data_IF_698467676123
#
_entry.id   IF_698467676123
#
_cell.length_a   1.000
_cell.length_b   1.000
_cell.length_c   1.000
_cell.angle_alpha   90.00
_cell.angle_beta   90.00
_cell.angle_gamma   90.00
#
_symmetry.space_group_name_H-M   'P 1'
#
loop_
_entity.id
_entity.type
_entity.pdbx_description
1 polymer ?
#
# COMPACT_ATOMS: atom_id res chain seq x y z
N UNK A 1 -3.00 -9.66 -31.15
CA UNK A 1 -3.81 -9.81 -30.04
C UNK A 1 -2.87 -9.20 -29.08
N UNK A 2 -3.18 -8.22 -28.10
CA UNK A 2 -2.12 -7.62 -26.78
C UNK A 2 -1.81 -8.05 -26.02
N UNK A 3 -0.89 -9.22 -25.83
CA UNK A 3 -0.65 -9.45 -24.26
C UNK A 3 -0.78 -8.55 -23.32
N UNK A 4 -1.96 -8.78 -22.37
CA UNK A 4 -2.07 -7.93 -21.32
C UNK A 4 -0.33 -7.99 -20.25
N UNK A 5 -0.01 -6.95 -20.37
CA UNK A 5 1.35 -6.75 -19.82
C UNK A 5 0.66 -7.37 -18.10
N UNK A 6 1.37 -8.10 -18.09
CA UNK A 6 1.38 -8.70 -16.46
C UNK A 6 1.97 -7.76 -15.92
N UNK A 7 1.34 -7.03 -14.97
CA UNK A 7 1.95 -5.65 -14.46
C UNK A 7 3.46 -6.51 -13.82
N UNK A 8 4.62 -6.02 -13.91
CA UNK A 8 5.36 -6.59 -13.28
C UNK A 8 5.61 -6.34 -11.54
N UNK A 9 5.22 -7.66 -11.03
CA UNK A 9 5.34 -7.29 -9.46
C UNK A 9 6.65 -6.38 -9.46
N UNK A 10 6.33 -5.45 -8.56
CA UNK A 10 7.51 -4.16 -8.20
C UNK A 10 8.52 -4.68 -7.18
N UNK A 11 9.76 -5.50 -7.19
CA UNK A 11 10.51 -5.59 -6.22
C UNK A 11 10.02 -4.79 -4.47
N UNK A 12 10.05 -5.20 -3.55
CA UNK A 12 9.66 -4.59 -2.55
C UNK A 12 11.47 -5.07 -1.87
N UNK A 13 12.12 -3.85 -1.18
CA UNK A 13 12.94 -3.65 -1.26
C UNK A 13 13.16 -4.16 0.28
N UNK A 14 14.42 -5.10 0.59
CA UNK A 14 14.76 -5.59 1.99
C UNK A 14 15.39 -4.81 3.22
N UNK A 15 14.90 -5.21 4.05
CA UNK A 15 14.74 -4.55 5.82
C UNK A 15 13.71 -2.75 5.22
N UNK A 16 13.00 -2.92 4.39
CA UNK A 16 12.21 -1.60 4.31
C UNK A 16 10.58 -2.02 5.22
N UNK A 17 10.14 -1.12 5.71
CA UNK A 17 8.87 -1.57 6.51
C UNK A 17 7.73 -1.77 5.19
N UNK A 18 7.73 -1.77 4.00
CA UNK A 18 7.17 -1.99 3.02
C UNK A 18 7.31 -3.42 3.12
N UNK A 19 8.73 -4.44 3.39
CA UNK A 19 8.71 -5.90 3.21
C UNK A 19 8.03 -6.39 4.82
N UNK A 20 8.12 -5.32 5.32
CA UNK A 20 7.64 -6.10 6.86
C UNK A 20 6.18 -5.75 7.02
N UNK A 21 5.27 -5.46 6.81
CA UNK A 21 4.00 -5.57 6.25
C UNK A 21 3.68 -6.49 5.14
N UNK A 22 4.39 -6.35 3.93
CA UNK A 22 3.76 -7.44 3.62
C UNK A 22 4.40 -9.05 3.55
N UNK A 23 4.96 -9.09 4.52
CA UNK A 23 5.42 -10.45 4.99
C UNK A 23 4.02 -10.84 6.33
N UNK A 24 3.76 -10.20 6.99
CA UNK A 24 2.63 -9.83 7.65
C UNK A 24 1.07 -10.05 7.14
N UNK A 25 0.89 -9.45 6.26
CA UNK A 25 -0.44 -9.72 5.37
C UNK A 25 -0.12 -11.27 4.84
N UNK A 26 1.09 -11.77 4.31
CA UNK A 26 1.65 -13.14 3.52
C UNK A 26 1.22 -14.15 4.95
N UNK A 27 1.63 -13.82 5.75
CA UNK A 27 1.47 -14.85 7.46
C UNK A 27 -0.11 -14.78 7.60
N UNK A 28 -1.04 -13.90 7.35
CA UNK A 28 -2.10 -13.66 8.05
C UNK A 28 -3.11 -14.57 6.83
N UNK A 29 -2.78 -14.45 5.41
CA UNK A 29 -3.26 -15.15 4.10
C UNK A 29 -3.55 -16.82 4.57
N UNK A 30 -1.99 -17.26 4.63
CA UNK A 30 -1.26 -18.35 5.19
C UNK A 30 -2.31 -18.75 6.34
N UNK A 31 -2.36 -18.17 6.83
CA UNK A 31 -2.80 -18.04 8.21
C UNK A 31 -4.75 -18.69 8.59
N UNK A 32 -5.25 -17.48 7.19
CA UNK A 32 -6.71 -17.94 7.15
C UNK A 32 -6.84 -19.02 6.24
N UNK A 33 -5.85 -19.56 4.84
CA UNK A 33 -5.67 -20.97 4.71
C UNK A 33 -5.85 -22.03 5.12
N UNK A 34 -4.54 -21.56 6.32
CA UNK A 34 -4.39 -23.28 7.66
C UNK A 34 -6.23 -23.13 8.55
N UNK A 35 -6.69 -22.19 8.43
CA UNK A 35 -7.86 -22.15 9.71
C UNK A 35 -8.85 -22.53 8.58
N UNK A 36 -8.82 -22.05 7.67
CA UNK A 36 -10.25 -22.53 6.17
C UNK A 36 -10.01 -24.54 6.63
N UNK A 37 -8.97 -24.80 6.33
CA UNK A 37 -8.24 -26.36 5.96
C UNK A 37 -8.46 -27.08 7.09
N UNK A 38 -8.26 -26.46 8.19
CA UNK A 38 -8.71 -27.20 9.38
C UNK A 38 -10.10 -27.43 9.99
N UNK A 39 -11.04 -26.41 9.04
CA UNK A 39 -12.75 -26.92 10.00
C UNK A 39 -13.05 -27.93 9.46
N UNK A 40 -13.84 -28.88 10.26
CA UNK A 40 -14.76 -29.89 9.95
C UNK A 40 -15.93 -29.57 9.11
N UNK A 41 -16.36 -30.35 8.01
CA UNK A 41 -16.83 -30.04 7.27
C UNK A 41 -18.12 -29.91 7.58
N UNK A 42 -18.98 -28.80 7.29
CA UNK A 42 -20.40 -28.29 7.69
C UNK A 42 -20.17 -26.81 6.92
N UNK A 43 -21.34 -25.91 7.33
CA UNK A 43 -21.57 -24.78 7.12
C UNK A 43 -21.11 -23.34 7.29
N UNK A 44 -19.93 -23.33 8.15
CA UNK A 44 -19.01 -22.67 8.70
C UNK A 44 -17.97 -22.83 7.70
N UNK A 45 -17.53 -24.11 7.55
CA UNK A 45 -16.11 -24.44 6.65
C UNK A 45 -16.29 -24.17 5.05
N UNK A 46 -17.70 -23.90 4.25
CA UNK A 46 -18.16 -23.86 2.81
C UNK A 46 -17.85 -22.49 3.35
N UNK A 47 -18.52 -21.38 4.30
CA UNK A 47 -18.39 -20.39 4.45
C UNK A 47 -16.73 -19.54 4.42
N UNK A 48 -16.19 -20.22 5.41
CA UNK A 48 -15.13 -19.71 5.69
C UNK A 48 -14.28 -19.91 3.69
N UNK A 49 -14.07 -20.97 3.13
CA UNK A 49 -13.62 -21.52 2.05
C UNK A 49 -13.89 -20.61 1.07
N UNK A 50 -15.61 -20.12 1.10
CA UNK A 50 -15.93 -18.73 0.06
C UNK A 50 -15.02 -17.48 0.09
N UNK A 51 -14.50 -17.01 1.50
CA UNK A 51 -13.83 -16.10 1.73
C UNK A 51 -12.22 -16.08 1.36
N UNK A 52 -11.52 -17.43 1.13
CA UNK A 52 -10.48 -17.43 1.03
C UNK A 52 -10.08 -16.60 -0.65
N UNK A 53 -10.99 -16.80 -1.26
CA UNK A 53 -10.09 -16.17 -2.88
C UNK A 53 -10.03 -14.50 -2.92
N UNK A 54 -10.97 -13.88 -1.69
CA UNK A 54 -11.14 -12.62 -1.38
C UNK A 54 -9.79 -12.78 -1.07
N UNK A 55 -9.41 -13.01 0.27
CA UNK A 55 -8.30 -13.10 0.86
C UNK A 55 -7.01 -12.83 0.17
N UNK A 56 -7.25 -13.98 -0.80
CA UNK A 56 -5.73 -13.75 -1.92
C UNK A 56 -5.87 -12.80 -2.62
N UNK A 57 -7.17 -12.66 -3.11
CA UNK A 57 -6.88 -11.22 -4.01
C UNK A 57 -6.83 -10.36 -3.15
N UNK A 58 -7.16 -9.73 -2.19
CA UNK A 58 -6.69 -8.62 -1.20
C UNK A 58 -5.34 -8.86 -1.02
N UNK A 59 -4.40 -9.78 -1.11
CA UNK A 59 -3.22 -9.88 -0.96
C UNK A 59 -2.53 -9.60 -1.62
N UNK A 60 -2.70 -10.24 -3.30
CA UNK A 60 -2.42 -9.82 -4.52
C UNK A 60 -2.22 -8.11 -4.37
N UNK A 61 -3.12 -7.62 -4.17
CA UNK A 61 -3.08 -6.08 -4.60
C UNK A 61 -2.77 -5.48 -3.43
N UNK A 62 -2.24 -6.05 -2.05
CA UNK A 62 -1.60 -5.65 -1.17
C UNK A 62 0.03 -5.59 -1.51
N UNK A 63 0.19 -6.59 -2.59
CA UNK A 63 2.14 -6.91 -2.81
C UNK A 63 1.89 -5.30 -3.85
N UNK A 64 1.03 -5.17 -4.64
CA UNK A 64 1.10 -4.25 -5.38
C UNK A 64 1.19 -3.15 -4.81
N UNK A 65 0.56 -2.85 -3.76
CA UNK A 65 0.52 -1.29 -3.15
C UNK A 65 2.30 -1.85 -2.39
N UNK A 66 2.87 -2.35 -2.14
CA UNK A 66 4.21 -2.55 -1.32
C UNK A 66 5.36 -2.65 -2.64
N UNK A 67 5.21 -3.01 -3.63
CA UNK A 67 5.65 -2.55 -4.70
C UNK A 67 5.88 -0.95 -5.20
N UNK A 68 4.68 -0.59 -5.27
CA UNK A 68 4.70 0.65 -5.67
C UNK A 68 5.30 1.28 -4.53
N UNK A 69 5.19 1.42 -2.96
CA UNK A 69 5.60 2.19 -1.86
C UNK A 69 7.64 2.31 -2.55
N UNK A 70 7.65 0.78 -2.84
CA UNK A 70 9.51 0.39 -2.58
C UNK A 70 10.18 1.08 -3.63
N UNK A 71 9.07 1.04 -4.98
CA UNK A 71 9.89 1.73 -6.37
C UNK A 71 9.72 3.42 -5.49
N UNK A 72 8.63 3.92 -5.14
CA UNK A 72 8.73 5.25 -4.30
C UNK A 72 9.94 5.58 -3.93
N UNK A 73 9.72 4.55 -2.94
CA UNK A 73 11.33 4.96 -1.75
C UNK A 73 12.37 4.87 -2.22
N UNK A 74 12.79 4.06 -3.32
CA UNK A 74 13.74 4.21 -4.34
C UNK A 74 14.05 5.51 -4.70
N UNK A 75 13.09 5.84 -5.77
CA UNK A 75 12.79 7.20 -6.66
C UNK A 75 13.59 8.36 -5.24
N UNK A 76 12.47 8.58 -4.46
CA UNK A 76 12.74 9.33 -3.28
C UNK A 76 14.40 9.39 -2.53
N UNK A 77 15.07 8.47 -2.68
CA UNK A 77 16.51 8.10 -2.12
C UNK A 77 17.43 8.89 -3.39
N UNK A 78 17.16 9.06 -4.68
CA UNK A 78 17.66 9.71 -5.89
C UNK A 78 17.57 11.19 -5.76
N UNK A 79 17.03 11.89 -5.11
CA UNK A 79 16.97 13.24 -4.76
C UNK A 79 16.85 13.50 -3.20
N UNK A 80 18.64 14.43 -3.46
CA UNK A 80 19.17 15.54 -2.64
C UNK A 80 18.27 16.20 -1.99
N UNK A 81 17.38 16.23 -1.18
CA UNK A 81 16.62 17.02 -0.76
C UNK A 81 17.00 18.16 0.00
N UNK A 82 18.46 18.21 0.77
CA UNK A 82 19.35 19.18 1.66
C UNK A 82 19.77 19.74 0.58
N UNK A 83 20.05 19.32 -0.68
CA UNK A 83 20.82 20.24 -1.72
C UNK A 83 20.17 20.77 -2.55
N UNK A 84 19.10 20.22 -3.15
CA UNK A 84 17.95 21.11 -3.89
C UNK A 84 17.82 22.46 -2.61
N UNK A 85 17.36 21.75 -1.26
CA UNK A 85 17.22 22.69 -0.49
C UNK A 85 17.98 24.44 -0.34
N UNK A 86 19.03 23.51 -0.29
CA UNK A 86 20.61 24.66 -0.19
C UNK A 86 20.64 25.54 -1.24
N UNK A 87 20.51 24.53 -2.53
CA UNK A 87 20.26 25.44 -3.86
C UNK A 87 19.41 26.25 -4.32
N UNK A 88 18.13 25.85 -3.44
CA UNK A 88 16.65 27.19 -3.65
C UNK A 88 17.12 28.16 -3.04
N UNK A 89 17.60 28.15 -2.01
CA UNK A 89 17.93 29.24 -0.81
C UNK A 89 19.12 29.93 -1.31
N UNK A 90 20.59 29.47 -2.35
CA UNK A 90 21.07 30.24 -2.82
C UNK A 90 20.86 31.24 -4.32
N UNK A 91 20.02 30.21 -5.04
CA UNK A 91 19.24 30.93 -6.28
C UNK A 91 18.73 32.41 -5.72
N UNK A 92 17.89 32.22 -4.64
CA UNK A 92 16.29 33.53 -3.93
C UNK A 92 17.88 34.15 -3.60
N UNK A 93 18.94 34.02 -2.96
CA UNK A 93 19.85 35.25 -2.44
C UNK A 93 20.60 35.67 -4.00
N UNK A 94 21.21 35.10 -5.17
CA UNK A 94 21.49 35.33 -6.26
C UNK A 94 20.78 36.60 -6.72
N UNK A 95 19.59 36.03 -6.84
CA UNK A 95 17.99 36.75 -7.60
C UNK A 95 18.00 38.19 -7.33
N UNK A 96 18.62 38.47 -5.76
CA UNK A 96 17.98 39.22 -4.67
C UNK A 96 19.31 40.47 -5.31
N UNK A 97 20.37 40.28 -6.07
CA UNK A 97 21.31 40.94 -6.35
C UNK A 97 21.68 40.97 -7.80
N UNK A 98 20.93 40.30 -8.65
CA UNK A 98 20.92 40.18 -9.87
C UNK A 98 20.69 40.85 -10.82
N UNK A 99 22.30 41.00 -11.53
CA UNK A 99 21.52 42.01 -12.83
C UNK A 99 20.84 41.86 -14.22
N UNK A 100 20.13 42.51 -14.80
CA UNK A 100 18.90 42.45 -15.62
C UNK A 100 19.44 41.54 -16.53
N UNK A 101 20.85 41.44 -16.76
CA UNK A 101 21.33 40.06 -17.93
C UNK A 101 20.86 38.90 -17.14
N UNK A 102 21.38 38.72 -16.27
CA UNK A 102 21.31 37.33 -15.81
C UNK A 102 20.05 36.88 -14.73
N UNK A 103 19.20 38.43 -14.23
CA UNK A 103 17.97 37.61 -13.60
C UNK A 103 16.85 36.21 -14.50
N UNK A 104 16.77 36.47 -15.82
CA UNK A 104 16.01 35.29 -16.19
C UNK A 104 16.63 33.87 -15.92
N UNK A 105 17.58 33.78 -16.38
CA UNK A 105 18.50 32.10 -16.15
C UNK A 105 18.39 31.68 -14.76
N UNK A 106 18.48 33.31 -13.77
CA UNK A 106 18.42 32.47 -12.72
C UNK A 106 16.60 31.84 -12.13
N UNK A 107 16.05 33.11 -12.30
CA UNK A 107 14.74 33.00 -12.58
C UNK A 107 14.11 31.39 -12.57
N UNK A 108 14.64 30.68 -13.71
CA UNK A 108 14.47 29.67 -14.54
C UNK A 108 15.15 28.24 -13.88
N UNK A 109 16.44 28.46 -13.40
CA UNK A 109 16.60 27.37 -12.35
C UNK A 109 16.35 27.67 -11.36
N UNK A 110 15.35 28.62 -10.60
CA UNK A 110 15.13 28.76 -9.45
C UNK A 110 13.87 27.78 -9.71
N UNK A 111 12.87 28.29 -10.50
CA UNK A 111 11.61 27.32 -11.29
C UNK A 111 11.84 25.97 -11.38
N UNK A 112 13.21 25.26 -11.93
CA UNK A 112 13.62 24.19 -11.89
C UNK A 112 14.08 23.49 -10.34
N UNK A 113 14.34 24.08 -9.86
CA UNK A 113 14.64 23.50 -8.23
C UNK A 113 13.35 23.16 -7.42
N UNK A 114 12.50 24.35 -7.47
CA UNK A 114 11.15 24.13 -7.18
C UNK A 114 10.43 22.78 -7.59
N UNK A 115 10.21 22.98 -8.65
CA UNK A 115 9.53 21.74 -9.52
C UNK A 115 10.56 20.23 -8.85
N UNK A 116 12.01 20.17 -8.71
CA UNK A 116 12.14 19.06 -7.95
C UNK A 116 12.00 19.20 -6.36
N UNK A 117 11.82 20.03 -6.12
CA UNK A 117 10.95 19.98 -4.61
C UNK A 117 9.56 19.76 -4.35
N UNK A 118 9.17 20.08 -5.42
CA UNK A 118 7.19 19.51 -5.12
C UNK A 118 6.71 18.31 -6.07
N UNK A 119 8.27 17.94 -6.70
CA UNK A 119 7.82 15.89 -7.16
C UNK A 119 8.47 15.15 -6.41
N UNK A 120 9.09 15.88 -5.28
CA UNK A 120 9.94 15.02 -4.00
C UNK A 120 8.60 15.14 -3.12
N UNK A 121 8.06 16.14 -2.59
CA UNK A 121 6.86 16.01 -1.73
C UNK A 121 5.38 15.42 -2.01
N UNK A 122 5.23 15.16 -3.86
CA UNK A 122 4.31 14.58 -4.50
C UNK A 122 4.64 12.71 -4.05
N UNK A 123 5.63 12.52 -4.34
CA UNK A 123 5.95 11.25 -4.31
C UNK A 123 6.25 10.81 -2.35
N UNK A 124 6.74 11.69 -1.87
CA UNK A 124 7.06 11.40 -0.47
C UNK A 124 5.58 11.20 0.39
N UNK A 125 4.39 12.06 -0.26
CA UNK A 125 3.45 11.87 0.37
C UNK A 125 2.54 10.59 -0.19
N UNK A 126 2.60 10.37 -1.80
CA UNK A 126 2.23 9.31 -2.21
C UNK A 126 2.72 7.84 -1.42
N UNK A 127 4.16 7.75 -1.12
CA UNK A 127 4.47 6.99 -0.02
C UNK A 127 4.09 6.99 0.96
N UNK A 128 3.65 7.82 1.44
CA UNK A 128 3.33 7.51 3.12
C UNK A 128 1.62 7.28 2.98
N UNK A 129 1.09 7.63 1.96
CA UNK A 129 -0.31 6.91 1.82
C UNK A 129 -0.49 5.57 1.71
N UNK A 130 0.61 4.79 0.56
CA UNK A 130 0.43 3.63 0.02
C UNK A 130 1.42 2.71 1.34
N UNK A 131 1.94 3.10 2.55
CA UNK A 131 2.07 2.76 3.52
C UNK A 131 1.39 2.44 4.24
N UNK A 132 0.82 3.29 4.94
CA UNK A 132 -0.56 3.25 5.78
C UNK A 132 -1.72 2.32 5.42
N UNK A 133 -1.91 2.17 3.88
CA UNK A 133 -3.30 0.94 3.50
C UNK A 133 -2.15 0.25 3.49
N UNK A 134 -0.90 -0.26 3.48
CA UNK A 134 -0.86 -1.66 3.15
C UNK A 134 -0.10 -2.50 4.66
N UNK A 135 -0.28 -1.54 6.01
CA UNK A 135 -0.38 -1.35 7.24
C UNK A 135 -1.50 -1.88 7.70
N UNK A 136 -2.63 -1.04 7.05
CA UNK A 136 -4.07 -1.04 7.21
C UNK A 136 -4.60 -2.26 7.03
N UNK A 137 -4.21 -2.58 5.51
CA UNK A 137 -4.86 -3.98 4.87
C UNK A 137 -4.08 -5.39 5.79
N UNK A 138 -2.68 -5.30 6.18
CA UNK A 138 -2.04 -6.37 6.81
C UNK A 138 -2.85 -6.62 8.29
N UNK A 139 -3.50 -5.41 9.00
CA UNK A 139 -3.43 -5.65 10.51
C UNK A 139 -5.19 -5.73 10.17
N UNK A 140 -5.72 -5.92 9.01
CA UNK A 140 -7.31 -6.20 8.83
C UNK A 140 -7.42 -7.70 8.19
N UNK A 141 -6.39 -8.25 8.08
CA UNK A 141 -6.25 -9.77 7.35
C UNK A 141 -5.94 -10.41 8.84
N UNK A 142 -4.78 -9.86 9.76
CA UNK A 142 -4.41 -10.56 11.03
C UNK A 142 -5.73 -10.68 11.72
N UNK A 143 -6.79 -9.40 11.91
CA UNK A 143 -7.91 -9.41 12.66
C UNK A 143 -9.35 -9.88 12.35
N UNK A 144 -8.97 -10.40 10.94
CA UNK A 144 -9.80 -11.58 10.14
C UNK A 144 -9.98 -12.81 10.27
N UNK A 145 -8.24 -13.33 10.77
CA UNK A 145 -7.85 -14.47 11.02
C UNK A 145 -8.35 -14.74 12.84
N UNK A 146 -8.30 -14.12 13.39
CA UNK A 146 -7.99 -13.51 14.91
C UNK A 146 -9.81 -14.38 15.38
N UNK A 147 -10.72 -13.16 14.78
CA UNK A 147 -12.10 -13.55 14.72
C UNK A 147 -12.30 -15.21 14.18
N UNK A 148 -11.96 -15.64 12.75
CA UNK A 148 -12.56 -16.35 12.17
C UNK A 148 -11.76 -17.81 13.17
N UNK A 149 -10.72 -17.64 14.05
CA UNK A 149 -10.58 -18.66 15.09
C UNK A 149 -11.48 -18.18 16.38
N UNK A 150 -11.73 -17.28 16.97
CA UNK A 150 -12.90 -17.34 17.51
C UNK A 150 -14.10 -17.61 17.25
N UNK A 151 -14.73 -17.70 16.24
CA UNK A 151 -15.82 -18.41 15.52
C UNK A 151 -15.67 -19.98 15.13
N UNK A 152 -14.58 -20.18 14.94
CA UNK A 152 -14.63 -21.99 14.92
C UNK A 152 -14.16 -22.63 16.47
N UNK A 153 -13.73 -22.23 17.64
CA UNK A 153 -13.97 -22.07 18.71
C UNK A 153 -15.09 -21.94 19.62
N UNK A 154 -16.19 -21.17 18.88
CA UNK A 154 -17.68 -21.21 19.81
C UNK A 154 -18.09 -21.63 18.86
N UNK A 155 -17.87 -22.78 17.72
CA UNK A 155 -19.36 -23.29 17.12
C UNK A 155 -19.30 -24.98 17.26
N UNK A 156 -18.87 -25.35 18.28
CA UNK A 156 -18.65 -26.05 19.20
C UNK A 156 -20.06 -26.66 19.63
N UNK A 157 -21.07 -25.43 19.62
CA UNK A 157 -22.52 -25.72 20.27
C UNK A 157 -23.42 -25.34 18.83
N UNK A 158 -23.50 -26.46 18.12
CA UNK A 158 -25.27 -26.99 17.46
C UNK A 158 -25.47 -25.66 16.52
N UNK A 159 -25.15 -24.49 16.57
CA UNK A 159 -25.47 -23.31 15.66
C UNK A 159 -24.60 -22.53 15.05
N UNK A 160 -23.94 -22.18 14.14
CA UNK A 160 -23.43 -21.02 13.06
C UNK A 160 -24.21 -19.83 13.27
N UNK A 161 -23.31 -19.12 13.97
CA UNK A 161 -23.89 -17.38 14.06
C UNK A 161 -23.60 -17.27 12.76
N UNK A 162 -24.65 -17.32 11.65
CA UNK A 162 -24.45 -16.32 10.38
C UNK A 162 -24.04 -14.72 10.35
N UNK A 163 -24.44 -14.52 11.31
CA UNK A 163 -24.18 -12.63 11.72
C UNK A 163 -22.82 -12.47 11.59
N UNK A 164 -22.40 -13.35 12.54
CA UNK A 164 -20.73 -12.75 12.62
C UNK A 164 -19.87 -12.97 11.79
N UNK A 165 -20.51 -14.45 10.40
CA UNK A 165 -19.88 -14.99 9.42
C UNK A 165 -20.04 -13.77 8.49
N UNK A 166 -21.24 -13.29 8.00
CA UNK A 166 -21.69 -12.03 7.61
C UNK A 166 -20.52 -10.84 8.07
N UNK A 167 -20.55 -10.36 8.90
CA UNK A 167 -19.69 -9.38 9.44
C UNK A 167 -18.09 -9.61 9.13
N UNK A 168 -17.28 -10.82 9.13
CA UNK A 168 -16.34 -11.10 8.52
C UNK A 168 -15.79 -10.93 7.17
N UNK A 169 -17.41 -11.38 6.31
CA UNK A 169 -17.58 -10.86 4.81
C UNK A 169 -17.01 -9.18 4.72
N UNK A 170 -18.02 -8.56 5.31
CA UNK A 170 -17.88 -7.49 5.41
C UNK A 170 -16.94 -6.43 5.75
N UNK A 171 -16.07 -7.45 6.86
CA UNK A 171 -15.19 -6.64 6.55
C UNK A 171 -13.99 -6.74 6.20
N UNK A 172 -13.70 -8.02 5.33
CA UNK A 172 -12.74 -8.46 4.26
C UNK A 172 -13.20 -7.57 3.08
N UNK A 173 -14.50 -7.37 2.55
CA UNK A 173 -14.74 -6.33 1.29
C UNK A 173 -14.19 -5.25 1.46
N UNK A 174 -14.86 -4.50 2.72
CA UNK A 174 -14.13 -3.15 3.71
C UNK A 174 -12.41 -3.01 3.75
N UNK A 175 -11.83 -4.23 3.73
CA UNK A 175 -10.24 -3.87 3.66
C UNK A 175 -9.80 -4.09 2.10
N UNK A 176 -10.89 -4.99 1.43
CA UNK A 176 -10.33 -4.88 0.08
C UNK A 176 -10.36 -4.24 -0.77
N UNK A 177 -11.80 -2.72 -0.56
CA UNK A 177 -11.98 -1.72 -1.22
C UNK A 177 -11.17 -1.13 -1.03
N UNK A 178 -10.90 -0.04 -0.02
CA UNK A 178 -10.00 0.70 0.28
C UNK A 178 -8.18 0.28 0.06
N UNK A 179 -8.09 -0.46 -0.13
CA UNK A 179 -6.73 -1.00 -0.84
C UNK A 179 -6.84 -1.18 -2.22
N UNK A 180 -7.92 -1.22 -2.93
CA UNK A 180 -7.91 -1.10 -4.18
C UNK A 180 -8.05 0.45 -4.48
N UNK A 181 -8.97 1.15 -3.33
CA UNK A 181 -9.35 2.60 -3.57
C UNK A 181 -8.01 3.76 -3.53
N UNK A 182 -7.00 3.16 -3.19
CA UNK A 182 -5.92 3.49 -2.70
C UNK A 182 -4.64 3.49 -3.67
N UNK A 183 -5.15 2.04 -4.62
CA UNK A 183 -4.41 1.62 -5.33
C UNK A 183 -4.42 2.78 -6.33
N UNK A 184 -5.53 2.94 -6.73
CA UNK A 184 -6.33 3.79 -7.81
C UNK A 184 -5.67 5.09 -7.54
N UNK A 185 -6.41 5.69 -6.29
CA UNK A 185 -5.96 6.97 -6.14
C UNK A 185 -4.46 7.64 -6.42
N UNK A 186 -4.24 6.63 -5.79
CA UNK A 186 -2.22 6.72 -6.13
C UNK A 186 -1.64 7.07 -7.25
N UNK A 187 -2.49 5.80 -8.05
CA UNK A 187 -1.95 6.02 -9.56
C UNK A 187 -2.28 7.14 -10.32
N UNK A 188 -3.48 7.65 -9.54
CA UNK A 188 -4.30 8.83 -10.25
C UNK A 188 -3.36 10.03 -9.93
N UNK A 189 -2.51 10.21 -8.88
CA UNK A 189 -1.92 10.92 -8.38
C UNK A 189 -0.39 11.13 -8.83
N UNK A 190 0.08 9.83 -9.26
CA UNK A 190 1.37 10.38 -10.12
C UNK A 190 1.51 10.07 -11.36
N UNK A 191 0.61 10.14 -12.41
CA UNK A 191 0.50 9.64 -13.46
C UNK A 191 -0.37 10.96 -13.89
#
# INVERSE_FOLDING_TARGET
EPERRAARVLDVAPGTPEENWLRRAESAAEGFGSLSDSLDPGPLADRVADMAPVVQETLVTLRRLAGRASATGKALSRVDLDAVSTERRRLERELRSASAEVRGDLEQALTAVQAQADVHARLSGARDKLLAQLQSGALGLDSLVARGAELTAATTDVTVDTGAVRELSDQLEGIRQGVLETEEATRKSLG
#
